data_IF_634155341884
#
_entry.id   IF_634155341884
#
_cell.length_a   1.000
_cell.length_b   1.000
_cell.length_c   1.000
_cell.angle_alpha   90.00
_cell.angle_beta   90.00
_cell.angle_gamma   90.00
#
_symmetry.space_group_name_H-M   'P 1'
#
loop_
_entity.id
_entity.type
_entity.pdbx_description
1 polymer ?
#
# COMPACT_ATOMS: atom_id res chain seq x y z
N UNK A 1 -17.46 -5.61 -16.36
CA UNK A 1 -16.44 -5.16 -16.53
C UNK A 1 -15.49 -4.96 -15.11
N UNK A 2 -14.50 -5.64 -15.35
CA UNK A 2 -13.57 -5.78 -14.44
C UNK A 2 -12.75 -4.39 -13.63
N UNK A 3 -12.90 -3.69 -12.83
CA UNK A 3 -12.47 -2.13 -12.46
C UNK A 3 -11.09 -2.15 -11.63
N UNK A 4 -10.03 -2.09 -12.38
CA UNK A 4 -8.89 -2.35 -11.54
C UNK A 4 -8.50 -1.12 -10.89
N UNK A 5 -8.71 -0.94 -9.71
CA UNK A 5 -8.38 0.22 -8.68
C UNK A 5 -6.98 0.02 -8.42
N UNK A 6 -6.15 0.52 -9.25
CA UNK A 6 -4.97 0.76 -8.26
C UNK A 6 -4.71 1.74 -7.62
N UNK A 7 -4.86 1.72 -6.33
CA UNK A 7 -4.92 2.94 -5.33
C UNK A 7 -3.41 3.11 -5.16
N UNK A 8 -2.72 3.69 -5.89
CA UNK A 8 -1.45 3.68 -5.76
C UNK A 8 -1.13 5.08 -5.32
N UNK A 9 -1.24 6.21 -3.84
CA UNK A 9 -0.67 7.23 -3.42
C UNK A 9 -1.07 8.47 -4.46
N UNK A 10 -1.74 8.98 -4.53
CA UNK A 10 -2.40 10.25 -5.17
C UNK A 10 -3.49 11.01 -4.39
N UNK A 11 -3.41 12.54 -4.45
CA UNK A 11 -4.63 13.07 -3.24
C UNK A 11 -5.85 12.43 -3.75
N UNK A 12 -6.39 11.87 -2.51
CA UNK A 12 -8.01 11.43 -2.48
C UNK A 12 -8.48 10.25 -3.30
N UNK A 13 -7.60 8.90 -2.44
CA UNK A 13 -8.46 7.49 -2.64
C UNK A 13 -9.52 7.28 -2.37
N UNK A 14 -10.09 8.03 -1.38
CA UNK A 14 -10.75 7.61 -0.30
C UNK A 14 -12.25 7.74 -1.24
N UNK A 15 -12.15 9.20 -2.25
CA UNK A 15 -14.06 9.27 -2.36
C UNK A 15 -13.96 8.10 -4.02
N UNK A 16 -12.90 8.16 -4.47
CA UNK A 16 -12.91 7.22 -5.84
C UNK A 16 -13.68 5.79 -5.69
N UNK A 17 -13.10 5.13 -4.54
CA UNK A 17 -14.02 3.64 -4.39
C UNK A 17 -15.53 3.92 -4.43
N UNK A 18 -16.16 4.55 -3.84
CA UNK A 18 -17.32 4.93 -3.76
C UNK A 18 -18.10 5.34 -5.11
N UNK A 19 -17.01 6.46 -5.83
CA UNK A 19 -17.92 6.68 -6.96
C UNK A 19 -17.80 5.59 -7.92
N UNK A 20 -16.62 4.54 -7.77
CA UNK A 20 -16.75 3.72 -9.07
C UNK A 20 -17.53 2.76 -8.73
N UNK A 21 -18.34 2.32 -7.67
CA UNK A 21 -18.98 1.78 -7.00
C UNK A 21 -20.53 2.33 -7.94
N UNK A 22 -20.98 3.55 -7.51
CA UNK A 22 -22.28 4.16 -8.17
C UNK A 22 -22.34 4.36 -9.75
N UNK A 23 -20.99 4.24 -10.43
CA UNK A 23 -20.47 4.56 -12.06
C UNK A 23 -20.61 2.61 -12.47
N UNK A 24 -21.20 1.77 -11.03
CA UNK A 24 -21.59 0.49 -11.80
C UNK A 24 -20.35 -0.92 -11.66
N UNK A 25 -19.04 -0.14 -10.78
CA UNK A 25 -18.41 -0.93 -10.74
C UNK A 25 -18.86 -1.92 -9.62
N UNK A 26 -18.24 -3.07 -9.77
CA UNK A 26 -18.77 -4.16 -8.50
C UNK A 26 -17.90 -5.02 -8.21
N UNK A 27 -17.01 -5.27 -8.91
CA UNK A 27 -15.54 -6.36 -8.43
C UNK A 27 -14.29 -5.41 -8.44
N UNK A 28 -13.37 -5.14 -7.82
CA UNK A 28 -12.25 -4.32 -7.48
C UNK A 28 -11.48 -5.16 -6.83
N UNK A 29 -9.91 -5.09 -7.60
CA UNK A 29 -9.14 -5.32 -6.95
C UNK A 29 -8.03 -4.26 -6.38
N UNK A 30 -8.07 -4.67 -5.19
CA UNK A 30 -7.42 -3.51 -4.28
C UNK A 30 -5.89 -4.20 -3.55
N UNK A 31 -4.74 -3.12 -4.06
CA UNK A 31 -4.00 -3.69 -2.79
C UNK A 31 -3.44 -2.47 -2.34
N UNK A 32 -2.85 -2.33 -1.24
CA UNK A 32 -2.06 -1.32 -0.26
C UNK A 32 -0.67 -0.82 -0.98
N UNK A 33 -0.33 0.58 -0.52
CA UNK A 33 1.08 1.31 -0.82
C UNK A 33 2.18 -0.24 -0.03
N UNK A 34 3.02 0.37 -0.82
CA UNK A 34 4.41 -0.92 -0.30
C UNK A 34 5.22 -0.22 1.01
N UNK A 35 6.20 -0.60 1.25
CA UNK A 35 6.94 0.26 2.11
C UNK A 35 7.69 1.46 1.44
N UNK A 36 7.20 2.59 1.71
CA UNK A 36 8.05 3.77 1.17
C UNK A 36 9.48 4.18 1.49
N UNK A 37 9.37 3.79 3.16
CA UNK A 37 10.74 4.09 3.70
C UNK A 37 11.68 3.50 2.97
N UNK A 38 11.46 2.33 2.21
CA UNK A 38 13.15 1.60 1.81
C UNK A 38 13.25 1.90 0.68
N UNK A 39 12.26 2.27 -0.05
CA UNK A 39 12.79 3.14 -2.06
C UNK A 39 13.76 4.00 -1.99
N UNK A 40 14.75 3.94 -2.63
CA UNK A 40 15.87 4.33 -2.90
C UNK A 40 15.99 6.15 -3.07
N UNK A 41 14.75 6.23 -3.84
CA UNK A 41 14.66 8.06 -3.38
C UNK A 41 14.67 8.28 -2.33
N UNK A 42 13.60 7.61 -1.85
CA UNK A 42 13.42 8.28 -0.47
C UNK A 42 14.48 8.38 0.48
N UNK A 43 15.13 7.34 0.24
CA UNK A 43 16.69 7.34 1.18
C UNK A 43 17.60 7.70 0.75
N UNK A 44 17.59 8.21 -0.12
CA UNK A 44 18.74 9.16 -1.15
C UNK A 44 18.49 10.51 -0.50
N UNK A 45 17.48 11.02 -0.47
CA UNK A 45 16.60 12.59 -0.28
C UNK A 45 16.38 12.64 1.39
N UNK A 46 16.15 11.35 1.68
CA UNK A 46 15.86 12.07 3.33
C UNK A 46 15.86 10.90 4.04
N UNK A 47 16.74 10.35 3.97
CA UNK A 47 17.56 9.02 4.72
C UNK A 47 18.73 9.33 5.14
N UNK A 48 19.95 10.40 4.65
CA UNK A 48 21.31 10.54 4.78
C UNK A 48 21.52 10.74 6.33
N UNK A 49 20.72 11.34 7.04
CA UNK A 49 20.61 11.20 8.41
C UNK A 49 20.27 9.42 9.03
N UNK A 50 21.26 9.49 9.73
CA UNK A 50 20.94 8.07 10.83
C UNK A 50 19.63 8.18 11.65
N UNK A 51 19.38 9.18 11.82
CA UNK A 51 18.51 9.47 13.25
C UNK A 51 16.93 9.86 12.30
N UNK A 52 16.51 9.65 10.91
CA UNK A 52 15.89 9.59 10.35
C UNK A 52 15.21 8.05 9.63
N UNK A 53 16.12 7.16 10.84
CA UNK A 53 15.99 5.74 9.91
C UNK A 53 15.45 4.89 11.20
N UNK A 54 14.71 3.88 10.99
CA UNK A 54 14.64 2.50 11.89
C UNK A 54 15.43 1.86 11.88
N UNK A 55 15.28 0.46 12.50
CA UNK A 55 16.33 -0.73 13.41
C UNK A 55 16.30 -1.39 11.61
N UNK A 56 15.63 -1.46 10.69
CA UNK A 56 15.49 -2.03 8.80
C UNK A 56 16.44 -0.98 8.37
N UNK A 57 16.99 0.46 8.66
CA UNK A 57 17.43 1.36 7.60
C UNK A 57 16.77 2.18 6.61
N UNK A 58 15.17 1.88 7.36
CA UNK A 58 14.26 2.61 6.28
C UNK A 58 13.82 3.82 6.63
N UNK A 59 13.39 4.95 5.63
CA UNK A 59 12.85 6.11 6.51
C UNK A 59 11.68 6.41 7.31
N UNK A 60 12.01 6.45 7.79
CA UNK A 60 10.73 6.28 9.18
C UNK A 60 9.69 6.81 8.88
N UNK A 61 9.88 7.99 8.57
CA UNK A 61 8.65 9.10 8.25
C UNK A 61 7.71 8.51 6.99
N UNK A 62 8.06 7.79 6.15
CA UNK A 62 7.82 7.78 4.67
C UNK A 62 7.04 6.27 4.91
N UNK A 63 7.87 5.72 5.29
CA UNK A 63 7.28 4.25 6.42
C UNK A 63 6.14 4.27 6.97
N UNK A 64 5.86 5.59 8.45
CA UNK A 64 4.88 6.01 8.87
C UNK A 64 3.52 6.29 7.83
N UNK A 65 4.16 7.12 7.25
CA UNK A 65 2.78 7.28 5.62
C UNK A 65 2.29 6.57 5.26
N UNK A 66 3.20 5.29 5.07
CA UNK A 66 2.73 4.46 4.09
C UNK A 66 1.80 3.15 5.14
N UNK A 67 2.12 3.20 6.25
CA UNK A 67 1.15 2.49 7.32
C UNK A 67 0.01 3.10 7.48
N UNK A 68 -0.13 4.65 7.92
CA UNK A 68 -1.60 5.13 8.18
C UNK A 68 -2.07 5.05 6.61
N UNK A 69 -1.90 5.68 5.57
CA UNK A 69 -2.68 5.60 3.81
C UNK A 69 -2.98 3.84 3.93
N UNK A 70 -2.36 2.35 4.46
CA UNK A 70 -2.69 1.69 4.53
C UNK A 70 -3.91 1.45 5.19
N UNK A 71 -4.04 2.11 6.72
CA UNK A 71 -5.03 1.74 7.86
C UNK A 71 -6.10 2.58 7.21
N UNK A 72 -6.28 3.46 6.42
CA UNK A 72 -7.31 4.29 6.11
C UNK A 72 -8.09 3.64 4.94
N UNK A 73 -7.19 2.84 3.96
CA UNK A 73 -7.97 2.42 2.37
C UNK A 73 -8.33 1.13 2.84
N UNK A 74 -7.72 0.71 3.92
CA UNK A 74 -8.46 -1.02 4.51
C UNK A 74 -10.06 -0.64 5.32
N UNK A 75 -9.98 0.26 6.12
CA UNK A 75 -10.87 1.10 6.86
C UNK A 75 -12.52 0.97 5.60
N UNK A 76 -11.42 2.04 4.64
CA UNK A 76 -12.42 2.42 3.40
C UNK A 76 -13.28 0.98 3.04
N UNK A 77 -12.32 0.03 2.39
CA UNK A 77 -12.93 -1.08 2.17
C UNK A 77 -13.75 -1.65 2.45
N UNK A 78 -13.15 -2.22 3.94
CA UNK A 78 -14.34 -2.74 5.17
C UNK A 78 -15.72 -1.73 4.87
N UNK A 79 -15.84 -0.53 5.01
CA UNK A 79 -17.12 0.56 4.90
C UNK A 79 -17.80 0.32 3.14
N UNK A 80 -17.14 -0.17 2.37
CA UNK A 80 -17.44 -0.64 0.59
C UNK A 80 -18.44 -1.85 1.10
N UNK A 81 -17.52 -2.73 1.55
CA UNK A 81 -18.21 -4.09 2.20
C UNK A 81 -19.28 -4.07 2.83
N UNK A 82 -19.63 -2.87 4.14
CA UNK A 82 -20.35 -3.18 4.96
C UNK A 82 -21.92 -2.45 4.75
N UNK A 83 -21.03 -1.25 3.70
CA UNK A 83 -22.47 -0.38 3.03
C UNK A 83 -23.03 -0.86 1.95
N UNK A 84 -22.86 -2.13 0.99
CA UNK A 84 -23.26 -2.31 -0.11
C UNK A 84 -23.26 -4.01 -0.38
N UNK A 85 -23.76 -4.60 -0.65
CA UNK A 85 -24.14 -6.42 -0.77
C UNK A 85 -23.95 -6.98 -1.89
N UNK A 86 -23.17 -6.41 -3.11
CA UNK A 86 -22.66 -6.97 -4.14
C UNK A 86 -21.14 -6.77 -4.46
N UNK A 87 -20.52 -5.85 -3.99
CA UNK A 87 -18.86 -5.35 -3.90
C UNK A 87 -18.13 -6.65 -3.70
N UNK A 88 -17.41 -6.97 -5.09
CA UNK A 88 -16.49 -8.24 -4.69
C UNK A 88 -15.33 -7.50 -4.29
N UNK A 89 -14.42 -7.29 -3.36
CA UNK A 89 -13.46 -6.33 -2.92
C UNK A 89 -12.29 -7.22 -2.89
N UNK A 90 -11.65 -8.31 -3.50
CA UNK A 90 -10.32 -8.80 -2.81
C UNK A 90 -8.96 -7.33 -2.68
N UNK A 91 -8.77 -7.65 -1.13
CA UNK A 91 -7.75 -6.66 -0.77
C UNK A 91 -6.61 -7.39 -0.43
N UNK A 92 -4.89 -7.17 -1.27
CA UNK A 92 -3.96 -7.80 -1.06
C UNK A 92 -2.65 -6.21 -0.19
N UNK A 93 -2.54 -7.28 0.58
CA UNK A 93 -1.33 -5.97 1.59
C UNK A 93 -0.10 -6.76 0.78
N UNK A 94 0.64 -5.47 0.15
CA UNK A 94 1.73 -5.62 -0.75
C UNK A 94 2.85 -5.28 0.48
N UNK A 95 2.18 -4.66 1.04
CA UNK A 95 3.10 -3.65 2.27
C UNK A 95 3.85 -4.78 2.89
N UNK A 96 2.83 -5.82 3.51
CA UNK A 96 3.89 -7.16 4.62
C UNK A 96 4.02 -7.75 3.59
N UNK A 97 3.55 -8.22 2.25
CA UNK A 97 4.21 -8.88 1.31
C UNK A 97 5.65 -8.36 1.22
N UNK A 98 5.90 -7.55 0.22
CA UNK A 98 7.38 -6.38 0.25
C UNK A 98 8.04 -6.40 1.04
N UNK A 99 7.91 -6.02 2.48
CA UNK A 99 8.09 -5.85 3.36
C UNK A 99 9.33 -7.38 4.09
N UNK A 100 8.53 -7.91 4.04
CA UNK A 100 8.63 -9.76 4.48
C UNK A 100 9.58 -9.98 3.38
N UNK A 101 9.79 -9.70 1.90
CA UNK A 101 10.66 -10.04 0.91
C UNK A 101 11.88 -9.71 1.16
N UNK A 102 12.13 -8.08 1.30
CA UNK A 102 13.30 -7.26 1.63
C UNK A 102 14.00 -7.68 3.17
N UNK A 103 13.44 -7.91 3.44
CA UNK A 103 13.86 -8.06 5.38
C UNK A 103 13.84 -9.56 5.08
N UNK A 104 13.81 -10.31 4.47
CA UNK A 104 14.10 -12.25 4.46
C UNK A 104 14.67 -12.65 3.07
N UNK A 105 15.30 -11.36 2.59
CA UNK A 105 15.75 -12.11 0.86
C UNK A 105 16.29 -12.71 0.39
N UNK A 106 17.37 -13.67 1.14
CA UNK A 106 18.05 -14.43 1.67
C UNK A 106 17.25 -15.79 1.47
N UNK A 107 15.82 -15.69 1.96
CA UNK A 107 15.01 -17.26 1.60
C UNK A 107 14.06 -17.30 0.37
N UNK A 108 13.88 -15.66 -0.46
CA UNK A 108 13.32 -15.98 -1.63
C UNK A 108 14.10 -16.02 -2.60
N UNK A 109 15.51 -15.83 -2.60
CA UNK A 109 16.61 -15.43 -3.74
C UNK A 109 17.59 -14.68 -2.99
N UNK A 110 18.40 -14.92 -4.11
CA UNK A 110 19.85 -13.95 -4.15
C UNK A 110 19.60 -13.21 -5.03
N UNK A 111 19.75 -12.06 -5.10
CA UNK A 111 20.56 -11.40 -6.21
C UNK A 111 22.03 -11.37 -6.56
N UNK A 112 22.12 -12.43 -7.45
CA UNK A 112 23.28 -13.30 -8.07
C UNK A 112 23.82 -11.96 -8.80
N UNK A 113 24.85 -11.39 -8.09
CA UNK A 113 25.43 -10.27 -9.43
C UNK A 113 26.57 -11.32 -9.93
#
# INVERSE_FOLDING_TARGET
MDYYAIVSGGSCPLLLLFTLYDEGARNFWIHNTGPLGCLAQNVAKFGTDPSKRDELRWVSTHQQAARLLNLHLHALCKKLQGNYTDPNVPYVDIFAIKSNLIANYSRYGKCKY
#
